data_IF_944240385261
#
_entry.id   IF_944240385261
#
_cell.length_a   1.000
_cell.length_b   1.000
_cell.length_c   1.000
_cell.angle_alpha   90.00
_cell.angle_beta   90.00
_cell.angle_gamma   90.00
#
_symmetry.space_group_name_H-M   'P 1'
#
loop_
_entity.id
_entity.type
_entity.pdbx_description
1 polymer ?
#
# COMPACT_ATOMS: atom_id res chain seq x y z
N UNK A 1 14.74 -5.93 -9.75
CA UNK A 1 14.20 -6.58 -8.51
C UNK A 1 14.54 -6.25 -7.57
N UNK A 2 14.63 -5.43 -6.16
CA UNK A 2 14.95 -5.22 -5.08
C UNK A 2 15.20 -6.88 -4.22
N UNK A 3 16.56 -7.15 -3.56
CA UNK A 3 16.17 -8.25 -2.85
C UNK A 3 16.25 -7.75 -0.98
N UNK A 4 16.11 -9.20 -0.56
CA UNK A 4 15.39 -9.04 0.57
C UNK A 4 16.16 -7.86 2.00
N UNK A 5 17.98 -7.57 1.64
CA UNK A 5 18.04 -6.58 2.14
C UNK A 5 17.51 -5.16 1.68
N UNK A 6 17.53 -4.88 0.55
CA UNK A 6 16.93 -3.34 0.05
C UNK A 6 15.51 -3.42 0.46
N UNK A 7 14.62 -4.89 0.44
CA UNK A 7 13.41 -4.85 1.03
C UNK A 7 13.07 -4.36 2.64
N UNK A 8 14.16 -4.91 3.51
CA UNK A 8 13.73 -4.64 4.64
C UNK A 8 14.45 -3.21 5.20
N UNK A 9 15.18 -2.09 4.66
CA UNK A 9 15.54 -1.41 4.31
C UNK A 9 14.46 -0.23 4.28
N UNK A 10 13.55 -0.38 2.87
CA UNK A 10 12.42 0.27 2.78
C UNK A 10 11.30 -0.29 3.55
N UNK A 11 11.29 -1.24 4.18
CA UNK A 11 10.26 -1.32 5.64
C UNK A 11 10.45 -0.70 6.76
N UNK A 12 11.43 -0.75 6.89
CA UNK A 12 12.12 0.42 8.09
C UNK A 12 11.48 1.64 8.31
N UNK A 13 12.10 2.51 6.70
CA UNK A 13 12.09 3.78 6.49
C UNK A 13 10.23 4.15 6.35
N UNK A 14 9.80 3.35 5.90
CA UNK A 14 7.93 3.45 5.89
C UNK A 14 7.61 3.57 7.37
N UNK A 15 7.60 1.92 7.95
CA UNK A 15 6.97 2.10 9.03
C UNK A 15 7.19 3.19 10.31
N UNK A 16 8.89 3.96 9.52
CA UNK A 16 8.95 4.98 11.02
C UNK A 16 8.32 6.27 10.33
N UNK A 17 7.60 6.78 9.14
CA UNK A 17 6.95 7.43 8.72
C UNK A 17 5.60 7.17 8.39
N UNK A 18 5.13 6.68 8.63
CA UNK A 18 3.54 6.23 7.95
C UNK A 18 2.98 5.31 8.68
N UNK A 19 3.35 4.66 10.26
CA UNK A 19 3.04 4.26 11.22
C UNK A 19 1.30 5.09 11.99
N UNK A 20 0.23 4.39 12.07
CA UNK A 20 -0.74 4.96 12.74
C UNK A 20 -1.16 5.41 11.43
N UNK A 21 -0.94 6.11 10.31
CA UNK A 21 -1.48 7.04 9.45
C UNK A 21 -2.88 6.18 9.12
N UNK A 22 -3.61 7.37 8.71
CA UNK A 22 -4.96 6.85 8.34
C UNK A 22 -5.16 7.24 6.82
N UNK A 23 -5.17 5.73 5.91
CA UNK A 23 -5.59 5.89 4.63
C UNK A 23 -6.84 7.03 4.28
N UNK A 24 -6.70 8.24 3.71
CA UNK A 24 -7.80 8.86 3.08
C UNK A 24 -8.72 8.33 1.75
N UNK A 25 -7.75 7.70 1.13
CA UNK A 25 -7.87 7.34 -0.13
C UNK A 25 -6.63 7.27 -0.98
N UNK A 26 -6.68 7.04 -2.69
CA UNK A 26 -5.64 6.79 -3.62
C UNK A 26 -6.40 6.57 -5.06
N UNK A 27 -5.04 6.70 -5.71
CA UNK A 27 -5.23 6.46 -7.41
C UNK A 27 -4.25 4.85 -8.36
N UNK A 28 -4.95 4.87 -8.53
CA UNK A 28 -4.77 4.04 -9.36
C UNK A 28 -4.57 3.63 -10.90
N UNK A 29 -3.20 4.03 -10.92
CA UNK A 29 -2.92 4.59 -12.83
C UNK A 29 -2.82 3.29 -13.22
N UNK A 30 -2.71 2.30 -12.99
CA UNK A 30 -1.79 0.80 -13.57
C UNK A 30 -2.74 -0.44 -12.93
N UNK A 31 -4.07 -0.41 -13.75
CA UNK A 31 -5.03 -1.31 -12.98
C UNK A 31 -3.93 -3.04 -12.55
N UNK A 32 -3.28 -3.53 -13.94
CA UNK A 32 -2.74 -5.19 -14.34
C UNK A 32 -1.77 -4.93 -13.10
N UNK A 33 -1.54 -4.17 -12.33
CA UNK A 33 -0.86 -3.95 -10.44
C UNK A 33 -1.52 -4.47 -9.43
N UNK A 34 -2.61 -4.35 -9.63
CA UNK A 34 -3.30 -5.03 -8.59
C UNK A 34 -3.79 -6.54 -8.61
N UNK A 35 -3.33 -7.22 -8.09
CA UNK A 35 -3.36 -9.12 -8.19
C UNK A 35 -4.80 -9.61 -7.73
N UNK A 36 -5.61 -8.63 -6.87
CA UNK A 36 -6.64 -8.64 -5.64
C UNK A 36 -7.00 -7.74 -5.15
N UNK A 37 -8.51 -7.25 -4.74
CA UNK A 37 -9.45 -7.93 -5.77
C UNK A 37 -9.15 -7.30 -7.32
N UNK A 38 -9.62 -8.19 -8.04
CA UNK A 38 -9.48 -8.20 -9.62
C UNK A 38 -9.96 -6.44 -9.78
N UNK A 39 -10.78 -5.70 -9.12
CA UNK A 39 -11.38 -4.73 -9.16
C UNK A 39 -10.29 -3.10 -8.47
N UNK A 40 -10.02 -2.76 -9.24
CA UNK A 40 -8.99 -1.40 -9.06
C UNK A 40 -9.73 -0.65 -7.50
N UNK A 41 -11.19 0.03 -7.87
CA UNK A 41 -12.45 0.53 -6.98
C UNK A 41 -12.89 -0.56 -6.04
N UNK A 42 -12.77 -1.77 -6.20
CA UNK A 42 -13.15 -2.30 -4.90
C UNK A 42 -11.73 -2.38 -3.69
N UNK A 43 -10.46 -2.61 -4.41
CA UNK A 43 -9.00 -2.34 -3.62
C UNK A 43 -9.27 -0.89 -3.03
N UNK A 44 -9.73 0.02 -3.65
CA UNK A 44 -9.29 1.14 -3.06
C UNK A 44 -9.89 1.46 -1.56
N UNK A 45 -11.29 1.37 -2.38
CA UNK A 45 -12.58 1.21 -1.60
C UNK A 45 -12.45 0.39 0.04
N UNK A 46 -11.95 -1.14 -0.06
CA UNK A 46 -11.32 -1.52 0.96
C UNK A 46 -10.25 -1.40 2.09
N UNK A 47 -9.29 -0.20 1.10
CA UNK A 47 -8.24 0.31 1.99
C UNK A 47 -8.62 1.95 2.58
N UNK A 48 -9.83 2.82 1.96
CA UNK A 48 -10.31 3.58 2.79
C UNK A 48 -10.96 3.65 4.25
N UNK A 49 -10.25 4.19 4.77
CA UNK A 49 -10.65 4.54 6.23
C UNK A 49 -9.48 3.54 7.33
N UNK A 50 -8.79 2.93 6.31
CA UNK A 50 -8.12 2.06 7.61
C UNK A 50 -6.71 2.71 7.78
N UNK A 51 -6.25 2.09 9.13
CA UNK A 51 -4.80 2.62 9.41
C UNK A 51 -3.78 1.65 9.14
N UNK A 52 -2.32 2.31 9.05
CA UNK A 52 -1.28 1.32 8.58
C UNK A 52 -0.65 1.24 10.07
N UNK A 53 -0.88 -0.02 10.23
CA UNK A 53 -0.53 -0.93 11.64
C UNK A 53 1.22 -1.59 11.91
#
# INVERSE_FOLDING_TARGET
>A
MPELPEVETVRRGLNQVTLGQTLWGGDILLDRMIAHPFSAADFLTAMQGAAIA
#
